data_IF_939146819789
#
_entry.id   IF_939146819789
#
_cell.length_a   1.000
_cell.length_b   1.000
_cell.length_c   1.000
_cell.angle_alpha   90.00
_cell.angle_beta   90.00
_cell.angle_gamma   90.00
#
_symmetry.space_group_name_H-M   'P 1'
#
loop_
_entity.id
_entity.type
_entity.pdbx_description
1 polymer ?
#
# COMPACT_ATOMS: atom_id res chain seq x y z
N UNK A 1 3.22 19.84 -9.03
CA UNK A 1 1.93 19.77 -7.84
C UNK A 1 3.60 18.90 -7.78
N UNK A 2 4.08 18.98 -5.85
CA UNK A 2 5.24 18.11 -5.68
C UNK A 2 5.04 16.73 -5.74
N UNK A 3 5.57 16.23 -6.26
CA UNK A 3 4.55 14.14 -6.64
C UNK A 3 5.02 13.78 -5.63
N UNK A 4 6.02 13.82 -4.45
CA UNK A 4 6.64 13.74 -3.90
C UNK A 4 6.46 13.93 -2.46
N UNK A 5 4.91 14.68 -1.48
CA UNK A 5 4.66 15.52 -1.27
C UNK A 5 4.58 15.36 0.57
N UNK A 6 4.64 13.57 0.35
CA UNK A 6 4.46 12.98 1.80
C UNK A 6 5.82 12.13 1.95
N UNK A 7 6.32 13.00 3.18
CA UNK A 7 7.75 12.37 3.78
C UNK A 7 7.50 10.82 3.71
N UNK A 8 8.51 10.13 3.60
CA UNK A 8 8.63 8.23 4.05
C UNK A 8 8.77 8.12 5.97
N UNK A 9 8.20 7.14 5.89
CA UNK A 9 7.85 6.76 7.52
C UNK A 9 8.85 6.84 8.33
N UNK A 10 10.31 6.68 8.37
CA UNK A 10 11.07 6.66 8.54
C UNK A 10 11.99 8.83 8.64
N UNK A 11 11.23 9.13 8.00
CA UNK A 11 11.57 10.82 7.97
C UNK A 11 10.44 11.36 9.32
N UNK A 12 9.21 10.62 9.02
CA UNK A 12 8.00 11.07 9.83
C UNK A 12 8.13 10.91 11.24
N UNK A 13 8.61 9.56 11.64
CA UNK A 13 8.67 8.98 12.75
C UNK A 13 10.09 8.53 12.75
N UNK A 14 10.73 9.57 14.03
CA UNK A 14 12.39 9.70 13.94
C UNK A 14 12.60 7.70 14.66
N UNK A 15 11.88 7.47 15.62
CA UNK A 15 11.85 6.57 16.23
C UNK A 15 11.60 4.79 15.50
N UNK A 16 11.08 5.19 14.09
CA UNK A 16 11.12 3.85 12.73
C UNK A 16 12.43 3.64 12.58
N UNK A 17 12.82 2.06 12.98
CA UNK A 17 13.87 1.73 12.12
C UNK A 17 13.06 0.47 11.02
N UNK A 18 14.07 0.64 10.42
CA UNK A 18 14.31 -0.78 9.21
C UNK A 18 13.95 -1.96 9.78
N UNK A 19 14.35 -2.22 10.82
CA UNK A 19 14.53 -3.32 11.50
C UNK A 19 12.44 -4.02 12.56
N UNK A 20 12.25 -2.86 12.76
CA UNK A 20 11.01 -2.89 13.50
C UNK A 20 10.65 -1.99 13.28
N UNK A 21 9.48 -1.79 12.08
CA UNK A 21 8.97 -1.17 11.36
C UNK A 21 7.05 -1.33 11.87
N UNK A 22 6.61 -0.32 12.75
CA UNK A 22 5.77 0.23 13.05
C UNK A 22 5.13 -1.36 14.23
N UNK A 23 5.03 -0.67 15.72
CA UNK A 23 4.66 -1.56 16.83
C UNK A 23 3.09 -1.40 17.25
N UNK A 24 2.03 -0.95 16.04
CA UNK A 24 1.00 -0.75 16.55
C UNK A 24 0.65 0.73 16.45
N UNK A 25 -0.42 1.33 16.07
CA UNK A 25 -1.53 2.36 16.18
C UNK A 25 -0.73 3.51 15.01
N UNK A 26 -0.22 4.73 15.38
CA UNK A 26 0.17 6.09 14.61
C UNK A 26 0.99 5.41 13.43
N UNK A 27 1.96 5.18 14.14
CA UNK A 27 3.09 4.28 13.05
C UNK A 27 2.72 3.58 12.05
N UNK A 28 1.74 2.60 12.23
CA UNK A 28 1.16 1.62 11.20
C UNK A 28 -0.01 2.70 10.26
N UNK A 29 -0.71 3.17 10.58
CA UNK A 29 -1.28 4.11 9.73
C UNK A 29 -0.82 5.04 8.79
N UNK A 30 0.45 5.38 9.54
CA UNK A 30 1.69 6.05 8.77
C UNK A 30 2.16 5.52 7.51
N UNK A 31 2.61 4.51 7.94
CA UNK A 31 3.05 3.19 6.57
C UNK A 31 1.78 3.09 6.05
N UNK A 32 1.13 2.70 6.05
CA UNK A 32 -0.37 2.40 5.52
C UNK A 32 -0.68 3.22 4.70
N UNK A 33 -0.87 5.46 4.82
CA UNK A 33 -1.02 5.85 4.03
C UNK A 33 0.25 6.22 3.10
N UNK A 34 1.53 6.44 3.83
CA UNK A 34 2.72 6.36 2.45
C UNK A 34 2.48 4.83 1.79
N UNK A 35 2.08 4.07 1.71
CA UNK A 35 2.05 2.42 0.99
C UNK A 35 1.15 2.71 0.04
N UNK A 36 0.15 3.79 0.71
CA UNK A 36 -0.43 3.85 -0.89
C UNK A 36 -0.05 4.33 -1.89
N UNK A 37 0.61 5.83 -1.50
CA UNK A 37 1.18 6.67 -2.89
C UNK A 37 2.51 6.21 -2.92
N UNK A 38 3.26 5.01 -2.13
CA UNK A 38 4.04 4.10 -2.95
C UNK A 38 4.11 3.27 -4.23
N UNK A 39 2.92 2.73 -3.81
CA UNK A 39 2.64 1.65 -4.43
C UNK A 39 2.01 2.32 -6.61
N UNK A 40 1.70 3.57 -6.22
CA UNK A 40 1.25 4.10 -7.70
C UNK A 40 3.16 5.00 -8.14
N UNK A 41 3.81 4.57 -7.70
CA UNK A 41 4.78 4.79 -7.71
C UNK A 41 5.66 4.27 -8.90
N UNK A 42 6.05 4.56 -10.29
CA UNK A 42 6.75 3.21 -11.09
C UNK A 42 8.06 2.98 -10.43
N UNK A 43 8.74 2.24 -11.12
CA UNK A 43 10.31 1.93 -10.47
C UNK A 43 11.38 3.05 -10.50
N UNK A 44 11.17 3.91 -11.55
CA UNK A 44 12.15 4.62 -11.70
C UNK A 44 11.72 6.15 -10.60
N UNK A 45 10.13 6.05 -10.22
CA UNK A 45 10.03 7.31 -9.51
C UNK A 45 10.32 6.85 -7.93
N UNK A 46 10.30 5.28 -7.94
CA UNK A 46 10.77 4.76 -6.53
C UNK A 46 11.76 4.99 -6.50
N UNK A 47 12.89 4.93 -7.57
CA UNK A 47 14.10 4.96 -6.39
C UNK A 47 14.66 6.90 -6.91
N UNK A 48 14.11 7.16 -7.59
CA UNK A 48 13.90 8.94 -6.97
C UNK A 48 13.66 9.20 -6.12
N UNK A 49 12.60 8.30 -5.59
CA UNK A 49 11.83 9.17 -4.10
C UNK A 49 12.96 8.45 -3.04
N UNK A 50 13.91 7.44 -3.34
CA UNK A 50 14.94 7.17 -2.05
C UNK A 50 16.32 7.68 -1.94
N UNK A 51 16.13 8.40 -3.40
CA UNK A 51 17.25 9.23 -3.45
C UNK A 51 16.90 10.64 -2.93
N UNK A 52 15.84 11.02 -3.09
CA UNK A 52 15.45 12.47 -2.68
C UNK A 52 15.16 12.32 -1.08
N UNK A 53 14.81 11.69 -0.65
CA UNK A 53 14.99 11.43 0.69
C UNK A 53 16.45 11.00 1.79
N UNK A 54 17.28 10.74 0.84
CA UNK A 54 18.77 10.04 1.44
C UNK A 54 18.06 9.00 2.12
N UNK A 55 17.74 7.69 1.63
CA UNK A 55 17.12 6.37 2.34
C UNK A 55 18.30 5.67 2.45
N UNK A 56 18.34 5.13 4.18
CA UNK A 56 20.09 4.67 3.52
C UNK A 56 20.00 3.02 2.94
N UNK A 57 20.90 2.25 3.04
CA UNK A 57 20.89 0.80 2.14
C UNK A 57 19.94 -0.25 2.94
N UNK A 58 19.60 0.14 4.13
CA UNK A 58 18.80 -0.53 5.18
C UNK A 58 17.33 -0.52 4.92
N UNK A 59 17.24 1.09 4.72
CA UNK A 59 15.75 1.42 4.38
C UNK A 59 15.45 0.66 2.66
N UNK A 60 16.72 0.73 2.15
CA UNK A 60 15.97 0.41 0.94
C UNK A 60 15.60 -1.53 0.53
N UNK A 61 16.92 -2.03 1.24
CA UNK A 61 16.33 -3.11 1.71
C UNK A 61 15.23 -3.73 2.37
N UNK A 62 14.74 -2.93 3.42
CA UNK A 62 13.62 -3.35 4.52
C UNK A 62 12.23 -3.35 3.06
N UNK A 63 12.49 -2.03 2.39
CA UNK A 63 11.44 -2.06 1.28
C UNK A 63 10.87 -2.72 0.29
N UNK A 64 12.51 -3.18 0.01
CA UNK A 64 12.15 -4.28 -1.52
C UNK A 64 11.69 -5.63 -0.93
N UNK A 65 12.50 -6.10 0.58
CA UNK A 65 11.99 -7.25 1.47
C UNK A 65 10.36 -7.18 1.46
N UNK A 66 10.12 -6.32 2.25
CA UNK A 66 9.16 -6.40 2.74
C UNK A 66 7.70 -5.59 2.06
N UNK A 67 7.64 -4.91 1.36
CA UNK A 67 6.91 -3.76 0.61
C UNK A 67 6.60 -3.97 -0.62
N UNK A 68 7.70 -4.21 -1.83
CA UNK A 68 7.76 -4.87 -2.79
C UNK A 68 7.38 -6.60 -2.86
N UNK A 69 7.77 -6.94 -2.10
CA UNK A 69 7.21 -8.56 -1.56
C UNK A 69 6.11 -8.85 -1.61
N UNK A 70 5.65 -7.95 -0.74
CA UNK A 70 3.78 -7.75 -0.55
C UNK A 70 3.08 -7.34 -1.20
N UNK A 71 3.81 -6.28 -2.47
CA UNK A 71 2.98 -5.56 -3.32
C UNK A 71 2.57 -6.68 -4.75
N UNK A 72 3.73 -7.56 -4.96
CA UNK A 72 3.54 -8.68 -6.08
C UNK A 72 2.34 -9.93 -5.53
N UNK A 73 2.18 -10.12 -3.91
CA UNK A 73 1.29 -10.83 -3.54
C UNK A 73 -0.17 -10.44 -3.58
N UNK A 74 0.29 -9.28 -3.07
CA UNK A 74 -1.66 -8.31 -3.11
C UNK A 74 -1.97 -8.21 -4.62
N UNK A 75 -1.05 -7.63 -5.67
CA UNK A 75 -1.61 -7.62 -6.95
C UNK A 75 -2.24 -8.88 -7.23
N UNK A 76 -1.33 -10.15 -7.05
CA UNK A 76 -1.65 -11.24 -7.45
C UNK A 76 -3.26 -11.84 -6.89
N UNK A 77 -3.41 -11.44 -5.08
CA UNK A 77 -4.64 -11.45 -4.58
C UNK A 77 -5.47 -10.88 -5.05
N UNK A 78 -5.76 -8.91 -5.15
CA UNK A 78 -6.35 -8.81 -5.78
C UNK A 78 -6.85 -9.02 -7.16
N UNK A 79 -6.11 -9.79 -8.05
CA UNK A 79 -6.48 -10.34 -9.64
C UNK A 79 -7.49 -11.33 -8.99
N UNK A 80 -6.80 -12.59 -8.41
CA UNK A 80 -7.79 -13.46 -7.69
C UNK A 80 -9.36 -12.98 -7.52
N UNK A 81 -9.06 -12.27 -6.48
CA UNK A 81 -10.68 -11.40 -6.11
C UNK A 81 -11.21 -10.77 -7.00
N UNK A 82 -10.40 -9.98 -8.45
CA UNK A 82 -11.40 -9.45 -9.42
C UNK A 82 -11.52 -10.51 -10.29
N UNK A 83 -11.01 -11.69 -10.23
CA UNK A 83 -11.77 -13.22 -11.28
C UNK A 83 -12.24 -13.72 -10.53
N UNK A 84 -12.58 -13.71 -8.89
CA UNK A 84 -13.33 -14.38 -8.43
C UNK A 84 -14.85 -13.75 -8.26
N UNK A 85 -14.37 -12.36 -8.49
CA UNK A 85 -15.91 -11.32 -8.53
C UNK A 85 -16.48 -11.35 -9.96
N UNK A 86 -15.49 -11.37 -10.49
CA UNK A 86 -16.01 -11.76 -12.20
C UNK A 86 -16.98 -13.15 -12.50
N UNK A 87 -16.73 -14.08 -11.64
CA UNK A 87 -16.96 -15.29 -11.63
C UNK A 87 -18.14 -15.46 -11.10
N UNK A 88 -18.34 -14.77 -10.24
CA UNK A 88 -19.54 -14.91 -9.01
C UNK A 88 -20.15 -13.70 -8.69
N UNK A 89 -20.72 -12.84 -9.52
CA UNK A 89 -21.65 -12.09 -9.59
C UNK A 89 -22.44 -12.16 -8.75
N UNK A 90 -22.50 -10.78 -7.92
CA UNK A 90 -23.61 -10.63 -6.30
C UNK A 90 -24.61 -10.22 -7.08
N UNK A 91 -26.24 -11.69 -6.47
CA UNK A 91 -27.68 -11.19 -7.33
C UNK A 91 -28.10 -9.76 -7.16
N UNK A 92 -28.50 -9.72 -8.31
CA UNK A 92 -28.87 -7.98 -8.47
C UNK A 92 -29.67 -7.96 -7.05
N UNK A 93 -29.56 -7.06 -6.43
CA UNK A 93 -30.37 -6.80 -5.27
C UNK A 93 -32.17 -6.70 -5.92
N UNK A 94 -32.70 -7.70 -5.50
CA UNK A 94 -33.90 -7.76 -5.72
C UNK A 94 -34.66 -6.91 -5.45
N UNK A 95 -35.44 -5.77 -5.53
CA UNK A 95 -36.13 -5.07 -4.20
C UNK A 95 -36.97 -5.74 -4.02
N UNK A 96 -36.92 -6.29 -2.39
CA UNK A 96 -37.81 -6.49 -1.77
C UNK A 96 -39.22 -6.13 -1.70
N UNK A 97 -39.48 -4.69 -2.03
CA UNK A 97 -40.47 -4.10 -1.99
C UNK A 97 -42.02 -4.40 -3.02
N UNK A 98 -41.81 -5.06 -3.69
CA UNK A 98 -42.56 -6.13 -4.87
C UNK A 98 -43.66 -6.87 -4.02
N UNK A 99 -43.41 -7.20 -2.87
CA UNK A 99 -44.12 -8.31 -2.68
C UNK A 99 -45.12 -7.97 -1.31
N UNK A 100 -45.59 -6.30 -1.11
CA UNK A 100 -46.69 -6.57 -0.27
C UNK A 100 -48.15 -5.86 -1.62
N UNK A 101 -49.23 -7.08 -1.48
CA UNK A 101 -50.36 -7.02 -2.34
C UNK A 101 -51.36 -7.21 -0.68
#
# INVERSE_FOLDING_TARGET
MDRYGFPPPWIALPGLSADNPATQGAEEACIEAWLFDWRTLSADEKADYLDRWDASAEWREAIAERFERDAAWLEQDAREAAEWAAAHPLPTRRRWWQFRR
#
